data_IF_144414085156
#
_entry.id   IF_144414085156
#
_cell.length_a   1.000
_cell.length_b   1.000
_cell.length_c   1.000
_cell.angle_alpha   90.00
_cell.angle_beta   90.00
_cell.angle_gamma   90.00
#
_symmetry.space_group_name_H-M   'P 1'
#
loop_
_entity.id
_entity.type
_entity.pdbx_description
1 polymer ?
#
# COMPACT_ATOMS: atom_id res chain seq x y z
N UNK A 1 4.73 -25.93 4.50
CA UNK A 1 4.37 -24.92 5.24
C UNK A 1 3.74 -24.08 4.16
N UNK A 2 2.73 -22.77 4.13
CA UNK A 2 2.23 -22.01 3.35
C UNK A 2 3.68 -21.41 2.96
N UNK A 3 3.85 -20.75 1.62
CA UNK A 3 5.06 -20.28 1.23
C UNK A 3 4.55 -18.78 1.46
N UNK A 4 3.64 -18.09 1.03
CA UNK A 4 2.81 -17.00 1.58
C UNK A 4 2.86 -16.98 2.73
N UNK A 5 2.94 -17.34 4.13
CA UNK A 5 3.15 -16.59 5.25
C UNK A 5 4.49 -16.84 5.45
N UNK A 6 5.21 -18.08 5.06
CA UNK A 6 6.66 -17.40 5.59
C UNK A 6 7.14 -16.81 4.74
N UNK A 7 6.98 -16.47 3.34
CA UNK A 7 7.64 -14.96 3.12
C UNK A 7 7.26 -14.02 3.99
N UNK A 8 5.90 -12.98 3.87
CA UNK A 8 5.29 -12.28 4.65
C UNK A 8 5.94 -11.94 6.04
N UNK A 9 6.38 -13.34 6.76
CA UNK A 9 6.77 -13.17 8.38
C UNK A 9 8.45 -13.65 8.56
N UNK A 10 9.11 -14.16 7.10
CA UNK A 10 10.14 -14.57 7.44
C UNK A 10 10.52 -15.91 8.59
N UNK A 11 9.38 -16.63 9.17
CA UNK A 11 9.51 -18.12 10.26
C UNK A 11 10.40 -18.77 10.24
N UNK A 12 11.04 -19.18 10.60
CA UNK A 12 12.23 -20.34 10.71
C UNK A 12 11.37 -21.82 9.97
N UNK A 13 11.98 -22.38 9.28
CA UNK A 13 11.61 -23.25 8.47
C UNK A 13 11.10 -24.72 9.03
N UNK A 14 11.55 -24.39 10.96
CA UNK A 14 10.81 -25.45 11.38
C UNK A 14 9.64 -24.80 12.85
N UNK A 15 9.58 -23.70 12.38
CA UNK A 15 8.84 -22.71 13.36
C UNK A 15 7.54 -23.46 13.74
N UNK A 16 6.84 -24.12 13.30
CA UNK A 16 5.81 -25.14 13.51
C UNK A 16 5.87 -26.39 13.83
N UNK A 17 7.44 -27.25 14.17
CA UNK A 17 7.52 -27.88 14.84
C UNK A 17 7.13 -29.08 13.58
N UNK A 18 6.55 -30.22 13.89
CA UNK A 18 5.77 -30.97 13.36
C UNK A 18 4.14 -30.64 12.61
N UNK A 19 3.94 -29.79 12.95
CA UNK A 19 2.49 -29.25 12.27
C UNK A 19 3.12 -28.94 11.18
N UNK A 20 1.94 -29.27 9.92
CA UNK A 20 2.09 -28.87 8.61
C UNK A 20 0.96 -28.28 8.20
N UNK A 21 1.12 -27.13 7.30
CA UNK A 21 -0.34 -26.51 6.90
C UNK A 21 -0.45 -26.71 5.51
N UNK A 22 -1.63 -27.59 5.39
CA UNK A 22 -2.18 -27.32 3.99
C UNK A 22 -3.71 -26.61 3.41
N UNK A 23 -3.23 -26.71 2.27
CA UNK A 23 -4.79 -25.72 1.24
C UNK A 23 -5.31 -27.22 0.62
N UNK A 24 -6.89 -27.46 0.59
CA UNK A 24 -7.40 -28.38 0.15
C UNK A 24 -7.74 -28.06 -1.15
N UNK A 25 -7.45 -28.96 -2.47
CA UNK A 25 -7.72 -28.53 -3.73
C UNK A 25 -8.85 -28.07 -3.99
N UNK A 26 -9.43 -27.16 -4.22
CA UNK A 26 -10.88 -26.55 -4.69
C UNK A 26 -11.26 -26.57 -6.23
N UNK A 27 -12.41 -26.88 -6.47
CA UNK A 27 -13.12 -27.03 -7.78
C UNK A 27 -13.63 -26.07 -7.87
N UNK A 28 -14.51 -25.24 -9.08
CA UNK A 28 -15.14 -24.26 -8.76
C UNK A 28 -14.60 -22.91 -9.15
N UNK A 29 -15.69 -21.36 -9.69
CA UNK A 29 -15.42 -20.49 -9.62
C UNK A 29 -15.47 -19.46 -8.22
N UNK A 30 -13.99 -18.80 -8.55
CA UNK A 30 -13.96 -17.81 -7.10
C UNK A 30 -15.04 -16.57 -6.79
N UNK A 31 -14.93 -16.48 -5.55
CA UNK A 31 -16.08 -15.85 -5.23
C UNK A 31 -15.90 -15.17 -4.13
N UNK A 32 -16.65 -14.68 -3.06
CA UNK A 32 -16.39 -14.14 -1.53
C UNK A 32 -16.70 -14.90 -0.75
N UNK A 33 -16.00 -14.97 0.31
CA UNK A 33 -16.41 -15.78 1.82
C UNK A 33 -15.17 -15.07 2.72
N UNK A 34 -15.63 -15.25 3.87
CA UNK A 34 -14.81 -14.83 4.87
C UNK A 34 -14.04 -15.62 6.06
N UNK A 35 -12.50 -15.15 6.21
CA UNK A 35 -12.12 -15.96 7.54
C UNK A 35 -11.82 -15.05 8.50
N UNK A 36 -12.37 -15.69 9.05
CA UNK A 36 -11.90 -14.53 10.56
C UNK A 36 -13.08 -13.48 10.98
N UNK A 37 -13.31 -12.47 11.49
CA UNK A 37 -13.92 -11.09 11.71
C UNK A 37 -13.67 -10.28 10.81
N UNK A 38 -14.57 -9.67 9.77
CA UNK A 38 -14.11 -8.37 9.26
C UNK A 38 -13.58 -8.96 7.85
N UNK A 39 -12.79 -10.17 7.87
CA UNK A 39 -12.00 -10.33 7.12
C UNK A 39 -12.50 -10.99 5.55
N UNK A 40 -12.04 -10.02 4.69
CA UNK A 40 -12.85 -10.59 3.27
C UNK A 40 -12.09 -11.29 2.05
N UNK A 41 -12.02 -12.20 1.80
CA UNK A 41 -11.78 -13.33 0.94
C UNK A 41 -12.27 -13.52 -0.45
N UNK A 42 -11.57 -13.47 -1.47
CA UNK A 42 -12.15 -13.75 -2.80
C UNK A 42 -10.97 -14.75 -3.21
N UNK A 43 -11.59 -15.91 -3.40
CA UNK A 43 -11.18 -17.16 -4.08
C UNK A 43 -11.77 -18.13 -4.23
N UNK A 44 -11.54 -19.24 -4.25
CA UNK A 44 -12.37 -20.94 -4.42
C UNK A 44 -12.24 -21.02 -2.41
N UNK A 45 -13.54 -21.60 -2.23
CA UNK A 45 -13.84 -22.18 -0.99
C UNK A 45 -14.17 -23.37 -1.49
N UNK A 46 -13.86 -24.71 -0.21
CA UNK A 46 -14.35 -26.37 -0.51
C UNK A 46 -16.09 -26.17 0.00
N UNK A 47 -16.19 -24.88 0.77
CA UNK A 47 -17.79 -25.12 1.11
C UNK A 47 -18.35 -24.30 0.35
N UNK A 48 -18.28 -24.09 -0.64
CA UNK A 48 -18.88 -22.93 -1.61
C UNK A 48 -18.46 -21.50 -1.79
N UNK A 49 -18.84 -20.61 -2.27
CA UNK A 49 -18.68 -19.26 -2.45
C UNK A 49 -20.28 -18.40 -1.67
N UNK A 50 -19.80 -17.16 -1.03
CA UNK A 50 -21.57 -16.83 -0.85
C UNK A 50 -22.26 -16.23 -1.46
N UNK A 51 -21.16 -15.50 -2.77
CA UNK A 51 -21.27 -14.14 -3.76
C UNK A 51 -20.83 -14.18 -4.85
N UNK A 52 -21.13 -13.57 -5.66
CA UNK A 52 -20.19 -12.84 -6.89
C UNK A 52 -20.03 -10.81 -6.17
N UNK A 53 -20.84 -10.77 -5.33
CA UNK A 53 -20.51 -9.26 -4.82
C UNK A 53 -20.12 -9.45 -3.07
N UNK A 54 -19.18 -7.75 -3.19
CA UNK A 54 -18.52 -7.59 -1.79
C UNK A 54 -19.89 -7.75 -0.48
N UNK A 55 -20.61 -6.57 -1.25
CA UNK A 55 -21.84 -6.31 -0.45
C UNK A 55 -22.71 -7.33 0.52
N UNK A 56 -23.28 -8.92 0.29
CA UNK A 56 -23.91 -9.73 0.60
C UNK A 56 -23.29 -10.49 1.84
N UNK A 57 -23.78 -10.78 2.57
CA UNK A 57 -23.52 -11.69 4.12
C UNK A 57 -22.41 -12.82 3.39
N UNK A 58 -21.28 -12.85 4.08
CA UNK A 58 -20.22 -13.90 3.32
C UNK A 58 -20.54 -15.17 4.43
N UNK A 59 -19.70 -16.30 3.60
CA UNK A 59 -19.73 -17.37 4.72
C UNK A 59 -18.47 -16.99 5.32
N UNK A 60 -18.80 -17.86 6.51
CA UNK A 60 -17.37 -17.67 7.54
C UNK A 60 -16.56 -18.84 7.51
N UNK A 61 -15.58 -19.13 7.36
CA UNK A 61 -14.50 -20.11 7.09
C UNK A 61 -13.82 -20.95 8.06
N UNK A 62 -13.64 -19.55 8.84
CA UNK A 62 -12.68 -19.91 10.07
C UNK A 62 -13.00 -21.56 11.34
N UNK A 63 -14.39 -21.85 10.87
CA UNK A 63 -15.04 -22.47 12.14
C UNK A 63 -14.80 -24.17 11.23
N UNK A 64 -14.41 -24.17 10.19
CA UNK A 64 -14.77 -24.92 9.09
C UNK A 64 -12.78 -25.27 8.87
N UNK A 65 -11.89 -25.00 9.81
CA UNK A 65 -10.36 -25.39 9.87
C UNK A 65 -10.62 -26.78 10.60
N UNK A 66 -9.77 -27.81 10.37
CA UNK A 66 -9.73 -29.15 10.36
C UNK A 66 -8.38 -29.24 10.89
N UNK A 67 -8.14 -30.01 12.12
CA UNK A 67 -6.71 -31.12 12.15
C UNK A 67 -7.21 -32.32 12.29
N UNK A 68 -6.12 -32.75 11.11
CA UNK A 68 -5.86 -34.02 11.11
C UNK A 68 -4.37 -34.67 11.35
N UNK A 69 -3.97 -35.34 12.73
CA UNK A 69 -2.98 -35.30 13.41
C UNK A 69 -2.13 -34.48 13.18
N UNK A 70 -1.12 -34.51 12.50
CA UNK A 70 -0.28 -33.16 12.15
C UNK A 70 -0.46 -32.34 11.46
N UNK A 71 -1.71 -32.37 10.51
CA UNK A 71 -1.69 -31.31 9.34
C UNK A 71 -3.36 -30.75 10.11
N UNK A 72 -3.09 -29.44 9.69
CA UNK A 72 -4.01 -28.34 9.68
C UNK A 72 -4.65 -27.52 8.27
N UNK A 73 -5.79 -28.29 7.73
CA UNK A 73 -6.31 -28.20 6.66
C UNK A 73 -7.11 -27.07 6.34
N UNK A 74 -6.49 -25.74 5.95
CA UNK A 74 -7.22 -24.61 5.42
C UNK A 74 -8.93 -25.19 4.31
N UNK A 75 -10.06 -25.10 4.41
CA UNK A 75 -11.04 -24.94 3.57
C UNK A 75 -10.70 -24.67 2.31
N UNK A 76 -10.13 -23.43 2.01
CA UNK A 76 -9.32 -23.06 0.76
C UNK A 76 -7.92 -22.64 0.56
N UNK A 77 -7.44 -22.14 -0.75
CA UNK A 77 -5.74 -22.08 -0.79
C UNK A 77 -5.66 -20.86 -0.25
N UNK A 78 -5.05 -20.81 0.78
CA UNK A 78 -4.58 -19.43 1.40
C UNK A 78 -3.54 -17.94 0.28
N UNK A 79 -2.92 -19.21 -0.86
CA UNK A 79 -2.06 -18.28 -1.28
C UNK A 79 -2.91 -17.95 -2.37
N UNK A 80 -3.85 -18.39 -3.08
CA UNK A 80 -4.97 -18.02 -4.08
C UNK A 80 -5.29 -16.42 -4.00
N UNK A 81 -6.18 -16.50 -2.57
CA UNK A 81 -6.32 -15.55 -2.12
C UNK A 81 -5.62 -14.68 -1.67
N UNK A 82 -4.63 -14.45 -1.28
CA UNK A 82 -3.70 -13.50 -0.82
C UNK A 82 -2.92 -12.68 -2.32
N UNK A 83 -2.95 -14.10 -3.42
CA UNK A 83 -2.51 -13.39 -4.73
C UNK A 83 -3.80 -12.89 -5.41
N UNK A 84 -5.31 -13.37 -5.12
CA UNK A 84 -6.46 -12.58 -5.72
C UNK A 84 -6.52 -11.33 -5.47
N UNK A 85 -6.43 -10.99 -4.16
CA UNK A 85 -6.28 -9.58 -3.57
C UNK A 85 -5.72 -8.98 -3.92
N UNK A 86 -4.27 -8.55 -3.91
CA UNK A 86 -3.12 -7.92 -3.82
C UNK A 86 -3.05 -7.22 -5.38
N UNK A 87 -3.52 -8.78 -6.35
CA UNK A 87 -3.81 -8.73 -7.84
C UNK A 87 -4.87 -8.27 -8.61
N UNK A 88 -5.54 -7.69 -7.39
CA UNK A 88 -7.16 -6.90 -7.65
C UNK A 88 -8.20 -8.40 -8.82
N UNK A 89 -7.57 -9.57 -8.73
CA UNK A 89 -8.49 -10.64 -9.24
C UNK A 89 -10.00 -10.45 -9.21
N UNK A 90 -10.10 -9.94 -7.67
CA UNK A 90 -11.92 -9.67 -7.79
C UNK A 90 -12.70 -8.79 -7.83
N UNK A 91 -11.73 -7.58 -8.42
CA UNK A 91 -12.63 -6.78 -9.29
C UNK A 91 -13.15 -7.74 -11.24
N UNK A 92 -14.66 -7.32 -10.18
CA UNK A 92 -15.44 -8.26 -11.66
C UNK A 92 -15.48 -7.07 -12.76
N UNK A 93 -15.19 -7.88 -14.14
CA UNK A 93 -15.25 -7.04 -15.09
C UNK A 93 -16.86 -6.57 -15.44
N UNK A 94 -16.85 -4.84 -14.97
CA UNK A 94 -18.37 -4.43 -15.22
C UNK A 94 -19.46 -4.81 -14.03
N UNK A 95 -18.58 -4.60 -12.92
CA UNK A 95 -19.99 -4.65 -11.94
C UNK A 95 -21.44 -3.64 -11.90
N UNK A 96 -21.06 -2.32 -12.64
CA UNK A 96 -21.83 -1.59 -12.52
C UNK A 96 -22.30 -1.32 -14.24
N UNK A 97 -23.47 -0.80 -14.51
CA UNK A 97 -23.69 -0.72 -16.61
C UNK A 97 -23.31 1.11 -16.39
N UNK A 98 -22.68 1.78 -15.22
CA UNK A 98 -22.44 2.81 -15.58
C UNK A 98 -20.64 3.18 -15.53
N UNK A 99 -20.45 2.18 -14.66
CA UNK A 99 -18.91 2.03 -14.78
C UNK A 99 -18.37 1.06 -15.84
N UNK A 100 -19.14 0.10 -16.13
CA UNK A 100 -18.72 -0.22 -17.71
C UNK A 100 -18.91 0.51 -18.56
N UNK A 101 -19.74 1.69 -18.61
CA UNK A 101 -19.90 2.46 -19.68
C UNK A 101 -18.87 3.83 -19.43
N UNK A 102 -18.53 4.07 -18.20
CA UNK A 102 -17.47 4.71 -17.93
C UNK A 102 -15.57 4.61 -18.48
N UNK A 103 -15.63 3.11 -18.26
CA UNK A 103 -14.54 2.51 -18.31
C UNK A 103 -14.37 1.78 -19.97
N UNK A 104 -15.44 1.80 -20.67
CA UNK A 104 -15.42 1.39 -22.23
C UNK A 104 -14.41 2.34 -23.02
N UNK A 105 -13.79 1.36 -23.88
CA UNK A 105 -13.06 2.01 -24.74
C UNK A 105 -13.24 3.32 -25.49
N UNK A 106 -14.48 3.60 -25.95
CA UNK A 106 -15.03 4.90 -26.50
C UNK A 106 -15.42 5.67 -25.43
N UNK A 107 -15.65 5.60 -24.46
CA UNK A 107 -15.85 6.69 -23.62
C UNK A 107 -15.10 7.31 -23.17
N UNK A 108 -13.60 6.51 -22.69
CA UNK A 108 -12.56 6.81 -22.41
C UNK A 108 -11.39 7.37 -23.57
N UNK A 109 -11.36 7.35 -24.90
CA UNK A 109 -11.07 7.75 -25.97
C UNK A 109 -11.81 9.21 -26.11
N UNK A 110 -12.91 9.09 -25.98
CA UNK A 110 -13.71 10.49 -25.97
C UNK A 110 -13.29 11.27 -25.02
N UNK A 111 -13.68 11.01 -23.81
CA UNK A 111 -13.32 11.92 -22.56
C UNK A 111 -11.55 12.21 -22.84
N UNK A 112 -10.83 11.57 -22.96
CA UNK A 112 -9.08 12.27 -23.55
C UNK A 112 -8.62 13.02 -24.62
N UNK A 113 -9.56 12.59 -25.59
CA UNK A 113 -9.61 13.17 -27.02
C UNK A 113 -10.17 14.96 -26.22
N UNK A 114 -11.26 14.79 -26.00
CA UNK A 114 -12.15 16.08 -25.49
C UNK A 114 -11.53 16.96 -24.00
N UNK A 115 -10.98 16.01 -23.47
CA UNK A 115 -10.40 16.42 -21.84
C UNK A 115 -9.44 17.67 -22.16
N UNK A 116 -8.73 17.57 -22.81
CA UNK A 116 -7.64 18.67 -23.34
C UNK A 116 -8.37 20.36 -23.45
N UNK A 117 -10.10 19.88 -24.33
CA UNK A 117 -10.60 21.48 -24.98
C UNK A 117 -11.69 21.83 -23.84
N UNK A 118 -12.23 20.67 -22.68
CA UNK A 118 -12.76 20.82 -21.40
C UNK A 118 -12.19 22.11 -20.66
N UNK A 119 -12.89 23.15 -20.32
CA UNK A 119 -12.43 23.21 -18.88
C UNK A 119 -12.16 22.74 -17.73
N UNK A 120 -11.59 23.31 -16.91
CA UNK A 120 -11.36 22.60 -15.65
C UNK A 120 -12.49 22.53 -14.88
N UNK A 121 -13.37 23.46 -14.79
CA UNK A 121 -14.84 23.02 -13.84
C UNK A 121 -15.44 22.17 -14.13
N UNK A 122 -15.61 22.27 -15.50
CA UNK A 122 -16.47 21.14 -16.27
C UNK A 122 -15.42 19.32 -15.95
N UNK A 123 -14.48 19.68 -16.22
CA UNK A 123 -14.05 18.12 -16.11
C UNK A 123 -14.25 17.99 -14.28
N UNK A 124 -13.79 18.60 -13.55
CA UNK A 124 -14.15 18.59 -12.34
C UNK A 124 -15.37 18.43 -11.64
N UNK A 125 -16.20 18.54 -12.76
CA UNK A 125 -17.84 18.40 -12.16
C UNK A 125 -18.03 16.76 -13.16
N UNK A 126 -18.00 16.43 -13.90
CA UNK A 126 -17.72 15.14 -14.37
C UNK A 126 -17.09 14.26 -13.60
N UNK A 127 -15.56 14.36 -13.04
CA UNK A 127 -15.21 13.34 -11.78
C UNK A 127 -16.26 13.49 -10.79
N UNK A 128 -16.79 14.62 -10.00
CA UNK A 128 -17.27 14.57 -8.78
C UNK A 128 -18.74 13.58 -8.87
N UNK A 129 -19.14 13.53 -10.43
CA UNK A 129 -20.34 13.20 -10.67
C UNK A 129 -19.94 11.22 -10.78
N UNK A 130 -18.75 10.71 -11.55
CA UNK A 130 -18.13 9.70 -11.38
C UNK A 130 -17.59 8.87 -9.77
N UNK A 131 -17.71 9.86 -9.47
CA UNK A 131 -17.27 9.25 -8.06
C UNK A 131 -18.31 9.70 -6.40
N UNK A 132 -19.62 10.15 -7.25
CA UNK A 132 -20.48 10.01 -6.26
C UNK A 132 -20.69 9.07 -5.33
N UNK A 133 -20.62 7.75 -5.74
CA UNK A 133 -21.07 6.54 -5.12
C UNK A 133 -19.84 6.05 -4.13
N UNK A 134 -18.76 6.52 -4.20
CA UNK A 134 -17.64 6.37 -4.17
C UNK A 134 -17.75 5.85 -1.87
N UNK A 135 -18.49 6.28 -1.45
CA UNK A 135 -18.44 5.95 -0.07
C UNK A 135 -19.87 4.93 0.00
N UNK A 136 -20.16 3.97 -1.09
CA UNK A 136 -21.21 2.78 -0.89
C UNK A 136 -20.11 1.64 -1.44
N UNK A 137 -18.92 2.07 -1.50
CA UNK A 137 -18.05 1.14 -1.73
C UNK A 137 -17.61 0.09 -0.75
N UNK A 138 -17.95 -0.78 -0.14
CA UNK A 138 -17.73 -2.49 1.24
C UNK A 138 -16.46 -2.53 1.44
N UNK A 139 -15.89 -2.75 -0.09
CA UNK A 139 -14.88 -3.21 -0.58
C UNK A 139 -13.76 -3.14 -1.66
N UNK A 140 -12.40 -2.92 -1.16
CA UNK A 140 -11.66 -2.79 0.20
C UNK A 140 -11.82 -1.87 1.17
N UNK A 141 -12.01 -1.94 2.04
CA UNK A 141 -12.17 -1.06 3.44
C UNK A 141 -11.75 0.26 3.19
N UNK A 142 -12.74 1.30 3.21
CA UNK A 142 -11.48 2.55 3.03
C UNK A 142 -11.90 3.59 4.76
N UNK A 143 -11.17 4.38 4.88
CA UNK A 143 -9.51 4.77 4.19
C UNK A 143 -8.11 3.54 3.90
N UNK A 144 -8.19 2.94 4.48
CA UNK A 144 -6.99 1.91 4.65
C UNK A 144 -7.77 0.22 4.31
N UNK A 145 -7.66 -0.69 3.60
CA UNK A 145 -7.94 -2.16 4.09
C UNK A 145 -6.92 -2.57 4.38
N UNK A 146 -6.83 -3.61 5.53
CA UNK A 146 -6.01 -4.79 6.11
C UNK A 146 -5.73 -6.03 6.16
N UNK A 147 -6.82 -6.20 4.72
CA UNK A 147 -7.32 -7.39 4.50
C UNK A 147 -6.02 -8.41 4.03
N UNK A 148 -5.37 -8.12 3.54
CA UNK A 148 -4.05 -9.18 3.25
C UNK A 148 -3.42 -9.50 4.43
N UNK A 149 -2.83 -8.23 5.06
CA UNK A 149 -2.19 -8.04 6.52
C UNK A 149 -2.87 -8.77 8.02
N UNK A 150 -4.40 -9.17 8.20
CA UNK A 150 -5.05 -9.65 8.86
C UNK A 150 -5.33 -10.81 8.31
N UNK A 151 -5.17 -11.70 6.92
CA UNK A 151 -5.03 -12.50 6.91
C UNK A 151 -4.25 -13.29 6.98
N UNK A 152 -2.77 -12.65 7.05
CA UNK A 152 -1.35 -13.46 7.43
C UNK A 152 -1.93 -13.49 9.49
N UNK A 153 -1.57 -12.33 9.77
CA UNK A 153 -1.93 -12.52 11.24
C UNK A 153 -2.96 -13.35 11.75
N UNK A 154 -4.22 -13.40 11.35
CA UNK A 154 -5.48 -14.52 11.99
C UNK A 154 -4.75 -15.99 11.47
N UNK A 155 -4.04 -16.41 10.52
CA UNK A 155 -3.14 -17.35 10.32
C UNK A 155 -1.93 -17.99 10.99
N UNK A 156 -1.05 -16.90 11.65
CA UNK A 156 -0.15 -17.19 12.50
C UNK A 156 -0.94 -17.15 13.69
N UNK A 157 -1.97 -16.68 14.31
CA UNK A 157 -2.74 -16.77 15.41
C UNK A 157 -3.12 -17.86 15.24
N UNK A 158 -4.02 -18.44 14.31
CA UNK A 158 -4.11 -19.98 14.42
C UNK A 158 -3.39 -20.88 14.66
N UNK A 159 -2.06 -20.99 14.24
CA UNK A 159 -0.87 -21.27 14.57
C UNK A 159 -0.16 -21.85 15.23
N UNK A 160 -0.11 -20.42 16.18
CA UNK A 160 0.33 -20.52 17.93
C UNK A 160 -0.97 -21.28 18.54
N UNK A 161 -1.97 -20.88 18.43
CA UNK A 161 -3.49 -21.53 19.13
C UNK A 161 -2.60 -23.29 19.12
N UNK A 162 -2.80 -23.57 17.95
CA UNK A 162 -2.62 -25.34 17.28
C UNK A 162 -1.44 -26.04 17.41
N UNK A 163 -0.31 -25.47 17.60
CA UNK A 163 1.22 -25.66 18.47
C UNK A 163 1.32 -25.53 19.92
N UNK A 164 0.38 -24.88 20.46
CA UNK A 164 0.84 -24.78 21.87
C UNK A 164 1.44 -23.67 22.05
N UNK A 165 2.80 -23.04 21.31
CA UNK A 165 3.98 -22.50 21.25
C UNK A 165 3.07 -21.47 21.79
N UNK A 166 3.83 -20.41 22.46
CA UNK A 166 3.81 -19.33 23.79
C UNK A 166 4.53 -18.04 22.28
N UNK A 167 5.46 -18.77 21.97
CA UNK A 167 5.77 -17.76 20.97
C UNK A 167 6.60 -17.99 19.65
N UNK A 168 6.30 -17.35 18.51
CA UNK A 168 6.82 -17.73 17.40
C UNK A 168 8.36 -16.80 17.02
N UNK A 169 9.12 -16.94 16.46
CA UNK A 169 10.44 -15.86 15.98
C UNK A 169 9.85 -15.48 14.70
N UNK A 170 10.19 -14.15 14.23
CA UNK A 170 10.08 -13.82 12.99
C UNK A 170 11.36 -12.56 12.74
N UNK A 171 11.38 -12.57 11.56
CA UNK A 171 12.23 -11.22 10.92
C UNK A 171 11.35 -10.22 10.76
N UNK A 172 11.89 -9.21 11.61
CA UNK A 172 10.79 -7.65 11.68
C UNK A 172 11.21 -7.22 10.38
N UNK A 173 9.43 -6.50 9.84
CA UNK A 173 9.35 -5.82 8.97
C UNK A 173 10.79 -4.67 8.21
N UNK A 174 11.09 -3.83 9.15
CA UNK A 174 11.80 -2.75 8.42
C UNK A 174 12.81 -2.64 9.44
N UNK A 175 14.15 -2.15 8.62
CA UNK A 175 15.61 -2.13 9.47
C UNK A 175 15.53 -1.51 10.50
N UNK A 176 16.31 -1.79 11.21
CA UNK A 176 16.57 -1.43 12.46
C UNK A 176 15.52 -1.38 14.08
N UNK A 177 14.34 -2.35 13.81
CA UNK A 177 13.42 -2.42 14.43
C UNK A 177 12.01 -1.43 13.83
N UNK A 178 12.68 -0.41 13.36
CA UNK A 178 11.75 0.89 12.90
C UNK A 178 9.88 0.50 13.04
N UNK A 179 8.75 1.30 13.27
CA UNK A 179 7.78 0.65 13.71
C UNK A 179 7.26 0.42 12.66
N UNK A 180 7.13 1.51 11.57
CA UNK A 180 6.68 1.53 9.99
C UNK A 180 7.86 2.17 9.25
N UNK A 181 7.57 2.19 8.00
CA UNK A 181 8.37 3.06 6.86
C UNK A 181 7.55 3.88 6.38
N UNK A 182 8.32 5.11 5.74
CA UNK A 182 7.58 6.27 4.93
C UNK A 182 8.44 6.49 3.95
N UNK A 183 7.74 6.62 2.42
CA UNK A 183 7.80 7.27 1.53
C UNK A 183 7.33 8.44 1.16
N UNK A 184 7.64 9.21 0.76
CA UNK A 184 7.58 10.45 -0.08
C UNK A 184 7.49 10.43 -1.50
N UNK A 185 6.44 10.50 -2.58
CA UNK A 185 7.04 10.67 -3.77
C UNK A 185 5.78 11.85 -4.36
N UNK A 186 6.16 12.59 -5.78
CA UNK A 186 5.91 13.51 -6.50
C UNK A 186 5.78 13.31 -7.75
N UNK A 187 4.58 13.24 -8.14
CA UNK A 187 4.41 12.88 -9.79
C UNK A 187 4.45 13.82 -10.40
N UNK A 188 5.16 14.35 -11.59
CA UNK A 188 5.41 15.60 -12.21
C UNK A 188 5.03 15.42 -13.65
N UNK A 189 3.49 16.15 -13.68
CA UNK A 189 2.63 15.69 -14.94
C UNK A 189 2.69 17.00 -15.94
N UNK A 190 2.81 17.95 -15.53
CA UNK A 190 3.20 19.46 -16.20
C UNK A 190 4.58 20.08 -16.29
N UNK A 191 4.69 21.60 -17.38
CA UNK A 191 5.97 22.02 -17.09
C UNK A 191 5.56 22.81 -15.88
N UNK A 192 4.87 23.16 -15.24
CA UNK A 192 4.91 24.12 -14.20
C UNK A 192 5.33 23.13 -12.88
N UNK A 193 4.38 21.86 -12.58
CA UNK A 193 5.20 21.06 -11.46
C UNK A 193 6.89 21.01 -12.20
N UNK A 194 7.26 20.44 -13.02
CA UNK A 194 8.74 20.11 -13.36
C UNK A 194 9.19 21.91 -12.89
N UNK A 195 8.94 22.94 -13.21
CA UNK A 195 9.55 23.86 -13.01
C UNK A 195 9.39 24.65 -11.19
N UNK A 196 8.75 23.76 -10.70
CA UNK A 196 8.17 24.20 -9.28
C UNK A 196 9.16 23.17 -8.64
N UNK A 197 9.84 22.00 -9.38
CA UNK A 197 10.60 20.80 -8.59
C UNK A 197 11.41 21.23 -7.33
N UNK A 198 12.47 21.93 -8.20
CA UNK A 198 13.36 23.12 -6.94
C UNK A 198 12.80 23.34 -5.48
N UNK A 199 12.09 24.23 -5.79
CA UNK A 199 11.40 24.72 -4.68
C UNK A 199 10.80 23.86 -4.18
N UNK A 200 10.12 22.54 -4.08
CA UNK A 200 9.71 21.41 -3.47
C UNK A 200 10.64 20.29 -2.92
N UNK A 201 11.99 20.55 -3.67
CA UNK A 201 13.20 19.96 -3.06
C UNK A 201 13.42 20.95 -1.50
N UNK A 202 13.60 22.20 -2.04
CA UNK A 202 14.31 22.87 -0.72
C UNK A 202 13.06 22.40 0.43
N UNK A 203 11.07 22.99 0.00
CA UNK A 203 10.58 22.35 1.08
C UNK A 203 11.01 21.31 1.81
N UNK A 204 10.95 20.47 1.11
CA UNK A 204 11.10 18.53 1.70
C UNK A 204 12.69 18.71 2.62
N UNK A 205 13.54 19.17 1.59
CA UNK A 205 14.68 19.20 2.81
C UNK A 205 14.90 20.04 4.09
N UNK A 206 13.81 21.17 4.19
CA UNK A 206 13.98 21.72 5.65
C UNK A 206 12.94 21.11 6.25
N UNK A 207 12.56 19.96 5.90
CA UNK A 207 11.82 18.88 7.06
C UNK A 207 12.82 17.73 7.20
N UNK A 208 13.76 17.51 6.73
CA UNK A 208 14.71 16.66 6.72
C UNK A 208 14.26 14.93 5.75
N UNK A 209 13.46 15.64 4.64
CA UNK A 209 12.85 14.41 4.12
C UNK A 209 13.50 14.07 2.60
N UNK A 210 14.02 13.30 2.36
CA UNK A 210 14.07 13.04 0.73
C UNK A 210 12.97 12.49 0.05
N UNK A 211 12.72 12.97 -1.34
CA UNK A 211 11.53 12.59 -1.82
C UNK A 211 11.84 11.71 -3.19
N UNK A 212 11.36 10.90 -3.53
CA UNK A 212 10.92 10.84 -4.92
C UNK A 212 10.18 11.46 -5.85
N UNK A 213 10.53 11.49 -7.10
CA UNK A 213 9.91 12.24 -8.65
C UNK A 213 9.54 11.42 -9.65
N UNK A 214 8.69 11.14 -10.20
CA UNK A 214 8.33 10.78 -11.28
C UNK A 214 7.96 11.68 -11.99
N UNK A 215 8.45 11.05 -13.38
CA UNK A 215 8.77 12.12 -14.39
C UNK A 215 8.11 12.05 -15.52
N UNK A 216 7.54 12.41 -16.26
CA UNK A 216 6.85 11.57 -17.94
C UNK A 216 7.62 12.47 -18.63
N UNK A 217 8.72 10.65 -19.41
CA UNK A 217 9.72 11.15 -20.62
C UNK A 217 8.68 11.47 -21.48
N UNK A 218 7.55 11.69 -21.86
CA UNK A 218 7.66 12.20 -23.70
C UNK A 218 6.02 13.40 -23.58
N UNK A 219 6.20 13.96 -24.28
CA UNK A 219 5.27 14.68 -24.86
C UNK A 219 4.52 16.08 -23.51
N UNK A 220 4.90 16.14 -22.07
CA UNK A 220 4.36 16.73 -21.30
C UNK A 220 5.18 18.32 -21.10
N UNK A 221 6.60 17.89 -21.35
CA UNK A 221 7.44 18.78 -20.83
C UNK A 221 9.25 18.40 -21.33
N UNK A 222 10.05 18.81 -21.24
CA UNK A 222 11.93 18.90 -21.74
C UNK A 222 12.09 18.44 -20.73
N UNK A 223 12.62 17.01 -20.75
CA UNK A 223 13.39 16.62 -19.20
C UNK A 223 15.01 17.14 -19.94
N UNK A 224 15.70 17.89 -19.55
CA UNK A 224 17.39 18.22 -19.36
C UNK A 224 18.35 17.32 -18.59
N UNK A 225 19.65 17.18 -19.06
CA UNK A 225 20.02 16.64 -17.81
C UNK A 225 20.54 17.11 -16.67
N UNK A 226 20.39 18.63 -16.56
CA UNK A 226 20.76 19.43 -15.54
C UNK A 226 19.32 19.46 -14.55
N UNK A 227 18.31 18.75 -15.21
CA UNK A 227 17.25 18.81 -14.59
C UNK A 227 17.42 17.10 -13.54
N UNK A 228 17.79 16.22 -14.34
CA UNK A 228 17.84 15.04 -13.85
C UNK A 228 19.01 15.22 -12.72
N UNK A 229 20.37 16.20 -13.41
CA UNK A 229 21.14 15.97 -12.17
C UNK A 229 20.81 17.04 -10.48
N UNK A 230 19.88 17.69 -10.76
CA UNK A 230 19.57 18.38 -10.02
C UNK A 230 18.96 17.68 -8.88
N UNK A 231 17.79 17.07 -9.10
CA UNK A 231 17.38 16.09 -8.22
C UNK A 231 18.24 14.89 -7.60
N UNK A 232 18.81 14.64 -8.47
CA UNK A 232 19.78 13.41 -7.65
C UNK A 232 21.10 13.92 -6.81
N UNK A 233 21.89 15.06 -7.46
CA UNK A 233 22.60 15.81 -6.29
C UNK A 233 22.03 16.56 -4.89
N UNK A 234 20.63 16.38 -5.27
CA UNK A 234 20.17 16.83 -4.11
C UNK A 234 19.66 15.82 -2.90
N UNK A 235 20.34 14.40 -3.12
CA UNK A 235 19.52 13.01 -2.81
C UNK A 235 18.40 12.75 -2.98
N UNK A 236 17.88 13.06 -3.90
CA UNK A 236 16.22 12.75 -4.19
C UNK A 236 16.36 11.28 -4.88
N UNK A 237 15.79 11.28 -5.54
CA UNK A 237 14.84 9.82 -6.39
C UNK A 237 14.43 9.72 -7.60
N UNK A 238 15.30 10.05 -9.01
CA UNK A 238 14.36 10.31 -10.53
C UNK A 238 14.16 8.97 -11.10
N UNK A 239 12.79 9.01 -11.30
CA UNK A 239 11.86 7.63 -11.63
C UNK A 239 11.45 8.00 -13.29
N UNK A 240 10.52 6.92 -13.46
CA UNK A 240 9.59 6.70 -14.58
C UNK A 240 8.60 7.10 -14.42
N UNK A 241 7.39 8.22 -14.91
CA UNK A 241 6.28 8.16 -14.52
C UNK A 241 5.35 8.18 -15.83
N UNK A 242 4.50 6.61 -16.44
CA UNK A 242 4.10 6.34 -17.35
C UNK A 242 4.68 6.53 -18.76
N UNK A 243 4.93 7.02 -19.80
CA UNK A 243 5.54 7.60 -21.32
C UNK A 243 5.28 8.77 -21.66
N UNK A 244 3.82 8.96 -21.77
CA UNK A 244 3.35 10.44 -21.71
C UNK A 244 1.75 10.93 -21.51
N UNK A 245 1.63 10.05 -20.69
CA UNK A 245 0.44 9.93 -19.67
C UNK A 245 -0.79 10.40 -20.28
N UNK A 246 -1.02 9.84 -21.21
CA UNK A 246 -2.38 9.53 -22.22
C UNK A 246 -3.07 8.48 -21.76
N UNK A 247 -3.16 7.87 -20.68
CA UNK A 247 -3.68 7.05 -20.36
C UNK A 247 -4.80 5.96 -20.73
N UNK A 248 -3.33 5.56 -22.18
CA UNK A 248 -3.60 4.51 -23.08
C UNK A 248 -2.68 3.20 -22.99
N UNK A 249 -1.78 3.44 -21.96
CA UNK A 249 -0.83 2.88 -21.66
C UNK A 249 -1.10 0.88 -21.59
N UNK A 250 -2.44 1.06 -20.88
CA UNK A 250 -3.16 -0.39 -20.42
C UNK A 250 -4.29 -1.00 -21.41
N UNK A 251 -4.47 -0.41 -22.78
CA UNK A 251 -5.62 -0.44 -23.10
C UNK A 251 -5.48 -2.27 -24.24
N UNK A 252 -4.94 -2.42 -25.09
CA UNK A 252 -4.54 -3.54 -25.52
C UNK A 252 -2.96 -4.26 -25.04
N UNK A 253 -2.61 -5.35 -25.02
CA UNK A 253 -1.04 -5.77 -24.81
C UNK A 253 0.14 -5.07 -25.58
N UNK A 254 -0.65 -5.20 -26.89
CA UNK A 254 0.49 -5.08 -27.70
C UNK A 254 0.43 -3.34 -27.97
N UNK A 255 0.18 -2.94 -27.62
CA UNK A 255 0.77 -1.60 -27.25
C UNK A 255 1.10 -1.21 -26.13
N UNK A 256 0.88 -2.12 -24.99
CA UNK A 256 2.01 -2.03 -23.45
C UNK A 256 2.90 -2.59 -23.87
N UNK A 257 2.94 -3.32 -24.72
CA UNK A 257 4.63 -4.04 -25.30
C UNK A 257 5.39 -2.88 -26.05
N UNK A 258 4.95 -2.55 -26.65
CA UNK A 258 5.52 -1.44 -27.41
C UNK A 258 6.01 -0.04 -26.46
N UNK A 259 4.88 0.19 -26.00
CA UNK A 259 5.60 1.40 -25.19
C UNK A 259 6.23 1.33 -23.98
N UNK A 260 6.00 -0.09 -23.44
CA UNK A 260 6.92 -0.89 -22.07
C UNK A 260 8.66 -1.02 -22.72
N UNK A 261 8.99 -1.26 -23.75
CA UNK A 261 9.97 -0.84 -24.73
C UNK A 261 10.49 0.39 -24.37
N UNK A 262 10.08 1.12 -24.81
CA UNK A 262 10.09 2.99 -24.69
C UNK A 262 10.53 3.33 -23.39
N UNK A 263 9.82 3.08 -22.72
CA UNK A 263 9.77 3.50 -20.86
C UNK A 263 11.11 2.60 -20.66
N UNK A 264 11.18 1.19 -20.53
CA UNK A 264 12.44 0.79 -20.23
C UNK A 264 13.97 1.11 -21.14
N UNK A 265 13.38 1.62 -22.37
CA UNK A 265 14.91 2.34 -22.80
C UNK A 265 15.35 4.15 -21.89
N UNK A 266 13.74 4.98 -21.75
CA UNK A 266 14.20 6.03 -20.44
C UNK A 266 14.84 5.53 -19.38
N UNK A 267 14.32 4.29 -18.62
CA UNK A 267 14.64 3.90 -17.43
C UNK A 267 16.29 3.45 -17.67
N UNK A 268 16.26 2.88 -18.62
CA UNK A 268 18.22 2.72 -18.65
C UNK A 268 18.67 4.16 -18.78
N UNK A 269 18.45 4.89 -19.64
CA UNK A 269 19.22 6.59 -19.88
C UNK A 269 19.35 7.08 -19.08
N UNK A 270 18.02 7.10 -18.09
CA UNK A 270 17.78 8.14 -16.46
C UNK A 270 18.31 6.83 -15.73
N UNK A 271 19.06 5.92 -15.64
CA UNK A 271 19.50 5.25 -14.88
C UNK A 271 18.12 5.02 -13.57
N UNK A 272 16.85 4.77 -13.68
CA UNK A 272 15.70 4.89 -13.12
C UNK A 272 15.33 3.20 -12.64
N UNK A 273 14.87 2.77 -11.37
CA UNK A 273 14.55 1.67 -10.82
C UNK A 273 13.25 1.51 -10.63
N UNK A 274 12.33 1.98 -10.55
CA UNK A 274 10.98 2.45 -9.92
C UNK A 274 10.01 2.97 -11.19
N UNK A 275 8.63 2.73 -11.34
CA UNK A 275 7.80 3.03 -11.97
C UNK A 275 6.16 3.45 -11.67
N UNK A 276 5.88 4.32 -12.23
CA UNK A 276 4.59 4.48 -11.63
C UNK A 276 3.79 4.78 -12.71
N UNK A 277 2.35 4.39 -12.87
CA UNK A 277 1.24 4.41 -14.16
C UNK A 277 0.85 5.77 -13.96
N UNK A 278 0.68 6.12 -15.33
CA UNK A 278 -0.55 7.79 -15.35
C UNK A 278 -2.27 7.16 -14.88
N UNK A 279 -2.34 8.00 -13.90
CA UNK A 279 -3.98 8.36 -13.57
C UNK A 279 -4.21 6.65 -12.47
N UNK A 280 -3.25 5.83 -11.95
CA UNK A 280 -3.27 4.48 -11.33
C UNK A 280 -3.84 3.73 -12.46
N UNK A 281 -3.89 3.69 -13.61
CA UNK A 281 -3.98 2.26 -14.04
C UNK A 281 -3.01 1.61 -14.23
N UNK A 282 -3.28 0.47 -14.04
CA UNK A 282 -2.81 -0.87 -13.67
C UNK A 282 -2.91 -2.36 -14.73
N UNK A 283 -2.42 -3.16 -14.50
CA UNK A 283 -2.27 -4.82 -15.51
C UNK A 283 -1.16 -5.23 -14.76
N UNK A 284 -1.13 -5.50 -13.57
CA UNK A 284 0.30 -6.33 -12.89
C UNK A 284 0.35 -7.54 -13.86
N UNK A 285 -0.75 -8.08 -14.46
CA UNK A 285 -0.28 -9.46 -14.87
C UNK A 285 0.75 -9.41 -16.68
N UNK A 286 1.01 -7.79 -16.81
CA UNK A 286 1.43 -7.28 -17.66
C UNK A 286 3.04 -7.47 -17.35
N UNK A 287 3.61 -6.78 -16.04
CA UNK A 287 4.39 -6.20 -15.13
C UNK A 287 6.00 -7.10 -16.21
N UNK A 288 5.80 -8.49 -16.54
CA UNK A 288 6.66 -8.99 -16.88
C UNK A 288 7.51 -8.54 -18.11
N UNK A 289 6.87 -7.77 -19.06
CA UNK A 289 7.43 -6.45 -20.23
C UNK A 289 8.76 -5.75 -19.29
N UNK A 290 8.62 -4.79 -17.82
CA UNK A 290 9.31 -4.14 -17.35
C UNK A 290 10.30 -4.33 -16.97
N UNK A 291 11.13 -3.57 -17.13
CA UNK A 291 12.55 -4.12 -16.54
C UNK A 291 13.06 -3.05 -14.80
N UNK A 292 11.98 -2.70 -14.73
CA UNK A 292 11.87 -1.97 -13.16
C UNK A 292 11.91 -3.08 -12.04
N UNK A 293 12.73 -2.77 -11.12
CA UNK A 293 13.10 -3.29 -9.84
C UNK A 293 11.66 -3.39 -9.07
N UNK A 294 11.05 -1.97 -8.75
CA UNK A 294 9.24 -1.76 -8.50
C UNK A 294 8.69 -0.96 -8.87
N UNK A 295 7.44 -1.01 -8.62
CA UNK A 295 6.62 -0.37 -9.15
C UNK A 295 5.61 0.11 -7.84
N UNK A 296 4.91 1.62 -8.27
CA UNK A 296 3.96 2.44 -6.89
C UNK A 296 2.76 2.74 -8.14
N UNK A 297 2.58 1.72 -8.27
CA UNK A 297 0.93 1.96 -9.40
C UNK A 297 -0.14 1.42 -8.83
N UNK A 298 0.06 0.48 -7.74
CA UNK A 298 -1.10 -0.41 -7.35
C UNK A 298 -1.50 0.75 -5.94
N UNK A 299 -2.77 1.19 -5.80
CA UNK A 299 -3.67 1.80 -4.77
C UNK A 299 -3.66 0.44 -3.28
N UNK A 300 -3.36 0.95 -1.73
CA UNK A 300 -4.08 -0.01 -1.01
C UNK A 300 -5.64 0.24 -1.46
N UNK A 301 -6.31 1.20 -1.18
CA UNK A 301 -7.22 1.43 -1.49
C UNK A 301 -7.82 2.35 -2.99
N UNK A 302 -8.61 1.70 -3.69
CA UNK A 302 -8.74 3.03 -5.58
C UNK A 302 -10.10 3.19 -5.02
N UNK A 303 -10.69 3.55 -3.76
CA UNK A 303 -12.23 4.38 -4.27
C UNK A 303 -12.06 5.70 -5.05
N UNK A 304 -11.31 6.35 -4.59
CA UNK A 304 -11.60 7.75 -5.71
C UNK A 304 -10.44 7.84 -6.63
N UNK A 305 -9.99 6.54 -7.12
CA UNK A 305 -9.15 6.79 -8.61
C UNK A 305 -10.13 6.12 -9.76
N UNK A 306 -9.61 6.66 -11.15
CA UNK A 306 -10.26 5.78 -12.00
C UNK A 306 -10.73 4.52 -12.19
N UNK A 307 -9.50 3.68 -12.36
CA UNK A 307 -9.54 2.54 -11.99
C UNK A 307 -9.70 1.56 -10.57
N UNK A 308 -11.16 1.35 -9.56
CA UNK A 308 -11.62 1.22 -8.80
C UNK A 308 -10.91 -0.49 -8.10
N UNK A 309 -10.44 -0.66 -7.43
CA UNK A 309 -10.10 -1.69 -6.27
C UNK A 309 -9.22 -1.38 -5.43
N UNK A 310 -7.56 -1.93 -5.34
CA UNK A 310 -6.59 -1.78 -4.37
C UNK A 310 -5.84 -3.57 -4.24
N UNK A 311 -5.23 -3.20 -3.47
CA UNK A 311 -4.32 -4.63 -3.06
C UNK A 311 -4.32 -5.37 -1.64
N UNK A 312 -5.63 -4.49 -1.14
CA UNK A 312 -6.41 -4.77 0.33
C UNK A 312 -4.54 -4.68 1.63
N UNK A 313 -3.14 -4.40 1.29
CA UNK A 313 -2.36 -4.51 1.75
C UNK A 313 -1.27 -3.60 1.74
N UNK A 314 -0.58 -3.12 3.08
CA UNK A 314 -0.18 -1.81 3.44
C UNK A 314 1.38 -2.47 3.37
N UNK A 315 1.87 -3.62 3.00
CA UNK A 315 3.30 -3.94 2.70
C UNK A 315 3.55 -4.01 1.65
N UNK A 316 4.74 -3.88 1.01
CA UNK A 316 5.61 -4.27 0.09
C UNK A 316 5.01 -5.64 -0.36
N UNK A 317 5.20 -6.45 -1.64
CA UNK A 317 5.39 -7.50 -2.13
C UNK A 317 5.98 -7.84 -3.79
N UNK A 318 5.91 -8.89 -3.93
CA UNK A 318 6.60 -9.47 -5.31
C UNK A 318 5.61 -9.53 -6.05
N UNK A 319 5.81 -8.67 -7.60
CA UNK A 319 4.69 -9.45 -8.40
C UNK A 319 6.02 -10.20 -9.82
N UNK A 320 6.13 -11.46 -9.83
CA UNK A 320 7.73 -11.96 -9.81
C UNK A 320 8.57 -11.57 -9.85
N UNK A 321 9.38 -10.45 -10.92
CA UNK A 321 10.64 -10.16 -10.52
C UNK A 321 10.24 -8.52 -9.89
N UNK A 322 9.33 -7.82 -9.94
CA UNK A 322 9.19 -6.86 -9.85
C UNK A 322 8.60 -6.65 -7.86
N UNK A 323 9.28 -5.60 -7.12
CA UNK A 323 8.35 -5.39 -6.04
C UNK A 323 7.41 -4.34 -6.23
N UNK A 324 6.15 -4.71 -5.69
CA UNK A 324 4.75 -3.45 -5.63
C UNK A 324 5.45 -2.74 -4.15
N UNK A 325 5.84 -0.82 -4.14
CA UNK A 325 5.11 -0.87 -2.66
C UNK A 325 3.97 0.44 -3.21
N UNK A 326 3.11 -0.23 -2.63
CA UNK A 326 1.72 0.16 -2.38
C UNK A 326 1.61 1.38 -2.21
N UNK A 327 0.76 2.20 -2.54
CA UNK A 327 0.09 3.80 -2.54
C UNK A 327 -1.01 3.14 -1.44
N UNK A 328 -0.54 3.69 -0.03
CA UNK A 328 -1.59 3.64 0.99
C UNK A 328 -2.14 4.87 1.77
N UNK A 329 -1.78 5.73 1.13
CA UNK A 329 -2.37 7.09 1.58
C UNK A 329 -3.13 7.84 0.12
N UNK A 330 -3.85 8.49 0.75
CA UNK A 330 -5.34 9.11 -0.91
C UNK A 330 -3.85 10.05 -1.50
N UNK A 331 -4.28 10.23 -2.23
CA UNK A 331 -3.48 11.36 -3.23
C UNK A 331 -4.04 12.71 -3.03
N UNK A 332 -3.20 14.01 -3.21
CA UNK A 332 -3.55 15.37 -3.18
C UNK A 332 -4.23 15.60 -4.14
N UNK A 333 -4.47 15.10 -5.57
CA UNK A 333 -5.66 15.31 -6.50
C UNK A 333 -7.00 14.75 -5.70
N UNK A 334 -6.90 13.59 -5.47
CA UNK A 334 -7.97 13.34 -4.87
C UNK A 334 -8.77 14.01 -3.54
N UNK A 335 -8.03 14.62 -2.50
CA UNK A 335 -8.18 15.16 -1.67
C UNK A 335 -8.33 16.56 -1.62
N UNK A 336 -7.50 17.31 -2.20
CA UNK A 336 -8.08 18.78 -3.11
C UNK A 336 -9.47 19.14 -3.96
N UNK A 337 -9.83 18.10 -5.17
CA UNK A 337 -10.16 18.27 -6.39
C UNK A 337 -11.26 17.55 -6.18
N UNK A 338 -11.90 16.36 -5.98
CA UNK A 338 -12.50 15.59 -5.69
C UNK A 338 -13.36 15.64 -4.26
N UNK A 339 -12.43 15.64 -3.42
CA UNK A 339 -12.98 15.89 -1.87
C UNK A 339 -13.42 16.97 -1.75
N UNK A 340 -12.53 17.96 -2.11
CA UNK A 340 -12.54 19.59 -1.86
C UNK A 340 -11.61 19.57 -0.58
N UNK A 341 -10.94 18.98 0.17
CA UNK A 341 -10.60 18.94 1.50
C UNK A 341 -9.06 19.47 1.27
N UNK A 342 -9.13 20.92 1.95
CA UNK A 342 -7.55 21.36 2.38
C UNK A 342 -7.23 21.10 3.48
N UNK A 343 -7.33 20.09 4.18
CA UNK A 343 -6.98 19.48 6.09
C UNK A 343 -5.96 18.39 5.46
N UNK A 344 -5.35 18.46 6.58
CA UNK A 344 -4.75 17.17 6.86
C UNK A 344 -5.05 16.27 7.31
N UNK A 345 -6.50 16.27 7.68
CA UNK A 345 -7.04 14.98 8.71
C UNK A 345 -7.50 14.31 8.23
N UNK A 346 -7.92 13.36 6.89
CA UNK A 346 -7.78 12.48 6.14
C UNK A 346 -6.23 11.65 5.99
N UNK A 347 -5.17 12.53 5.64
CA UNK A 347 -3.96 11.90 6.09
C UNK A 347 -3.06 11.86 7.07
N UNK A 348 -3.50 12.35 8.11
CA UNK A 348 -3.17 12.09 9.16
C UNK A 348 -4.01 10.18 9.79
N UNK A 349 -5.42 10.60 9.96
CA UNK A 349 -6.36 9.14 10.09
C UNK A 349 -5.41 7.78 9.35
N UNK A 350 -5.28 7.99 7.57
CA UNK A 350 -4.17 6.82 7.12
C UNK A 350 -3.30 6.75 7.57
N UNK A 351 -2.02 7.60 8.10
CA UNK A 351 -0.98 7.65 8.81
C UNK A 351 -1.17 6.71 10.15
N UNK A 352 -1.85 7.17 10.80
CA UNK A 352 -2.51 6.56 12.45
C UNK A 352 -2.33 5.26 11.97
N UNK A 353 -3.37 5.28 10.72
CA UNK A 353 -3.79 3.24 10.80
C UNK A 353 -2.71 2.55 10.63
N UNK A 354 -1.92 3.31 9.42
CA UNK A 354 -0.50 2.52 8.64
C UNK A 354 0.09 1.82 9.43
N UNK A 355 0.54 3.17 10.50
CA UNK A 355 1.27 2.72 11.71
C UNK A 355 1.28 2.09 12.71
N UNK A 356 0.08 2.00 12.97
CA UNK A 356 -0.52 0.87 14.30
C UNK A 356 -0.26 -0.70 13.18
N UNK A 357 -0.40 -0.44 12.36
CA UNK A 357 -0.31 -1.94 11.55
C UNK A 357 1.09 -2.48 11.34
N UNK A 358 2.18 -1.85 11.20
CA UNK A 358 3.58 -1.36 10.93
C UNK A 358 3.71 -1.75 9.53
N UNK A 359 2.98 -0.74 8.58
CA UNK A 359 2.85 -0.57 7.21
C UNK A 359 3.64 -0.07 6.79
N UNK A 360 3.60 0.14 5.88
CA UNK A 360 4.88 1.37 4.75
C UNK A 360 3.63 2.61 4.24
N UNK A 361 3.86 3.74 4.55
CA UNK A 361 3.08 5.15 4.76
C UNK A 361 3.84 5.58 3.37
N UNK A 362 3.27 5.24 2.18
CA UNK A 362 3.43 5.92 1.03
C UNK A 362 2.36 7.02 0.68
N UNK A 363 3.33 8.06 0.66
CA UNK A 363 2.42 9.45 0.20
C UNK A 363 2.79 9.68 -1.39
N UNK A 364 1.61 10.61 -2.10
CA UNK A 364 1.83 10.60 -3.37
C UNK A 364 0.91 12.04 -2.93
N UNK A 365 2.06 13.03 -3.97
CA UNK A 365 1.62 14.42 -4.16
C UNK A 365 2.44 14.99 -5.77
N UNK A 366 1.64 15.63 -6.41
CA UNK A 366 1.79 16.48 -7.36
C UNK A 366 2.28 17.87 -7.30
N UNK A 367 3.78 18.43 -7.56
CA UNK A 367 3.98 19.64 -7.54
C UNK A 367 2.88 20.63 -8.09
N UNK A 368 2.91 20.22 -9.55
CA UNK A 368 1.45 20.84 -9.88
C UNK A 368 0.53 21.38 -9.46
N UNK A 369 0.05 20.79 -8.28
CA UNK A 369 -0.87 21.39 -7.27
C UNK A 369 -0.43 22.18 -6.13
N UNK A 370 0.97 22.03 -5.79
CA UNK A 370 1.62 23.09 -4.87
C UNK A 370 1.87 23.68 -5.18
N UNK A 371 1.99 24.34 -6.44
CA UNK A 371 2.27 25.70 -7.08
C UNK A 371 1.09 26.68 -5.93
N UNK A 372 0.23 26.16 -5.91
CA UNK A 372 -1.30 27.00 -5.19
C UNK A 372 -0.58 27.21 -4.07
N UNK A 373 -0.73 28.27 -3.09
CA UNK A 373 -0.55 28.90 -1.64
C UNK A 373 -1.35 28.01 -0.97
N UNK A 374 -2.38 27.91 -1.08
CA UNK A 374 -3.07 26.91 -0.41
C UNK A 374 -2.78 25.30 -0.47
N UNK A 375 -3.03 25.09 -1.04
CA UNK A 375 -2.68 23.54 -1.18
C UNK A 375 -1.34 23.17 -0.60
N UNK A 376 0.08 24.27 -1.08
CA UNK A 376 1.26 24.55 -0.32
C UNK A 376 1.35 24.33 1.20
N UNK A 377 0.30 25.28 1.62
CA UNK A 377 0.26 25.11 3.27
C UNK A 377 -0.27 24.02 3.92
N UNK A 378 -0.97 23.14 2.99
CA UNK A 378 -1.08 22.19 3.70
C UNK A 378 -0.46 20.84 3.48
N UNK A 379 0.48 21.32 2.72
CA UNK A 379 1.77 20.31 2.33
C UNK A 379 2.55 20.04 3.32
N UNK A 380 2.91 21.42 3.69
CA UNK A 380 3.82 21.90 5.15
C UNK A 380 3.52 21.82 5.89
N UNK A 381 2.10 21.43 7.10
CA UNK A 381 1.40 21.21 7.98
C UNK A 381 1.80 19.46 7.67
N UNK A 382 1.44 18.98 6.79
CA UNK A 382 2.07 17.46 6.71
C UNK A 382 3.15 16.87 6.95
N UNK A 383 4.16 17.80 6.59
CA UNK A 383 5.62 17.78 6.20
C UNK A 383 6.19 18.01 7.96
N UNK A 384 5.46 18.89 8.74
CA UNK A 384 5.77 18.66 9.87
C UNK A 384 5.14 17.77 10.89
N UNK A 385 3.72 17.14 10.38
CA UNK A 385 3.51 16.21 11.37
C UNK A 385 4.65 14.79 10.95
N UNK A 386 4.98 14.31 9.29
CA UNK A 386 6.04 13.56 8.80
C UNK A 386 7.57 13.84 10.27
N UNK A 387 7.87 15.12 9.68
CA UNK A 387 9.02 15.05 10.78
C UNK A 387 8.67 15.02 12.41
N UNK A 388 7.77 14.94 13.07
CA UNK A 388 7.31 14.26 14.60
C UNK A 388 7.52 13.26 14.46
N UNK A 389 6.69 12.33 13.54
CA UNK A 389 6.98 11.20 13.15
C UNK A 389 7.79 10.49 13.08
N UNK A 390 8.84 11.12 12.60
CA UNK A 390 10.44 10.06 12.22
C UNK A 390 11.35 10.79 13.26
N UNK A 391 11.09 11.35 13.95
CA UNK A 391 12.22 11.68 15.04
C UNK A 391 11.10 10.92 16.60
N UNK A 392 9.90 10.87 16.59
CA UNK A 392 9.99 10.56 17.76
C UNK A 392 9.15 9.25 17.79
N UNK A 393 8.89 8.65 16.44
CA UNK A 393 8.02 7.77 16.40
C UNK A 393 8.77 6.10 15.43
N UNK A 394 10.16 5.94 16.04
CA UNK A 394 11.11 5.13 15.20
C UNK A 394 10.58 4.73 13.89
N UNK A 395 10.39 5.52 13.15
CA UNK A 395 9.76 5.61 11.49
C UNK A 395 10.97 5.98 10.49
N UNK A 396 11.13 4.87 9.90
CA UNK A 396 12.27 4.68 9.16
C UNK A 396 11.63 5.53 7.86
N UNK A 397 12.11 6.48 7.57
CA UNK A 397 12.08 7.60 6.75
C UNK A 397 13.07 7.25 5.29
N UNK A 398 12.76 6.84 3.70
CA UNK A 398 13.61 6.43 2.57
C UNK A 398 12.98 6.78 2.44
N UNK A 399 13.63 6.55 0.74
CA UNK A 399 13.86 6.64 -0.57
C UNK A 399 13.11 5.51 -1.46
N UNK A 400 12.09 5.13 -1.72
CA UNK A 400 11.56 3.99 -2.38
C UNK A 400 12.33 2.63 -3.00
N UNK A 401 13.54 3.18 -3.52
CA UNK A 401 14.50 2.50 -3.81
C UNK A 401 15.53 1.63 -2.63
N UNK A 402 15.35 2.32 -1.70
CA UNK A 402 15.81 1.96 -0.20
C UNK A 402 14.78 0.80 0.02
N UNK A 403 13.51 1.02 0.42
CA UNK A 403 12.11 0.33 0.54
C UNK A 403 12.63 -1.27 -0.09
N UNK A 404 12.51 -0.57 -2.11
CA UNK A 404 12.66 -1.89 -2.25
C UNK A 404 14.50 -3.14 -2.03
N UNK A 405 15.07 -2.24 -1.94
CA UNK A 405 16.42 -3.02 -1.48
C UNK A 405 16.32 -3.85 -0.48
N UNK A 406 15.70 -2.98 0.99
CA UNK A 406 15.56 -3.79 2.09
C UNK A 406 14.52 -4.84 1.97
N UNK A 407 13.52 -5.26 1.23
CA UNK A 407 12.24 -6.04 0.86
C UNK A 407 13.48 -7.30 0.70
N UNK A 408 13.88 -6.87 -0.81
CA UNK A 408 14.59 -7.75 -1.33
C UNK A 408 15.62 -8.56 -0.53
N UNK A 409 16.36 -7.54 0.57
CA UNK A 409 17.45 -8.61 0.90
C UNK A 409 16.58 -9.41 1.97
N UNK A 410 15.53 -8.69 2.60
CA UNK A 410 14.64 -9.34 3.84
C UNK A 410 14.09 -10.85 3.41
N UNK A 411 14.23 -10.44 2.12
CA UNK A 411 13.42 -11.64 1.66
C UNK A 411 14.22 -12.72 1.09
N UNK A 412 15.37 -12.95 1.27
CA UNK A 412 16.98 -13.34 1.44
C UNK A 412 17.23 -14.38 2.75
N UNK A 413 16.44 -13.24 3.82
CA UNK A 413 17.12 -13.97 4.91
C UNK A 413 17.21 -14.96 6.06
N UNK A 414 17.22 -15.54 6.46
CA UNK A 414 16.46 -16.77 6.91
C UNK A 414 16.73 -17.04 8.68
N UNK A 415 16.04 -17.31 9.45
CA UNK A 415 15.99 -17.54 10.93
C UNK A 415 17.03 -18.88 11.51
N UNK A 416 18.16 -18.85 11.68
CA UNK A 416 19.03 -20.06 12.07
C UNK A 416 18.88 -20.29 13.78
N UNK A 417 18.78 -21.19 14.47
CA UNK A 417 18.81 -21.99 16.06
C UNK A 417 20.30 -22.05 16.22
N UNK A 418 20.66 -21.62 16.85
CA UNK A 418 22.37 -21.82 17.83
C UNK A 418 21.35 -22.32 19.22
N UNK A 419 21.47 -23.67 19.41
CA UNK A 419 20.93 -23.85 20.76
C UNK A 419 19.79 -23.56 21.20
N UNK A 420 19.43 -22.17 22.10
CA UNK A 420 18.23 -21.63 22.44
C UNK A 420 18.53 -20.42 21.96
N UNK A 421 19.14 -20.08 21.25
CA UNK A 421 19.15 -18.62 20.51
C UNK A 421 18.83 -18.89 18.86
N UNK A 422 18.20 -17.79 18.49
CA UNK A 422 18.39 -17.71 17.07
C UNK A 422 18.68 -16.22 16.29
N UNK A 423 19.41 -16.94 15.35
CA UNK A 423 20.30 -15.80 14.60
C UNK A 423 20.10 -15.71 12.99
N UNK A 424 19.90 -14.10 12.99
CA UNK A 424 19.22 -14.04 11.23
C UNK A 424 20.98 -13.94 10.75
N UNK A 425 20.61 -14.94 9.21
CA UNK A 425 21.61 -14.92 8.50
C UNK A 425 21.06 -14.53 7.21
N UNK A 426 22.17 -13.90 6.48
CA UNK A 426 21.44 -13.35 4.92
C UNK A 426 22.19 -11.95 4.63
N UNK A 427 21.71 -10.79 3.21
CA UNK A 427 21.90 -9.80 3.31
C UNK A 427 21.62 -8.67 3.93
N UNK A 428 22.21 -7.59 4.45
CA UNK A 428 22.26 -6.66 5.46
C UNK A 428 21.43 -7.00 6.62
N UNK A 429 22.10 -8.74 7.32
CA UNK A 429 21.62 -9.18 8.39
C UNK A 429 21.70 -8.07 9.66
N UNK A 430 22.58 -7.70 10.04
CA UNK A 430 23.04 -6.64 10.78
C UNK A 430 22.10 -5.26 10.87
N UNK A 431 21.09 -4.87 9.92
CA UNK A 431 20.05 -4.19 9.99
C UNK A 431 18.73 -4.82 10.74
N UNK A 432 18.55 -5.74 10.15
CA UNK A 432 17.51 -7.12 11.05
C UNK A 432 17.01 -7.03 12.66
N UNK A 433 16.17 -7.37 12.98
CA UNK A 433 15.69 -7.69 14.35
C UNK A 433 15.04 -9.01 14.06
N UNK A 434 14.92 -9.64 15.65
CA UNK A 434 14.24 -11.02 15.62
C UNK A 434 13.29 -10.48 16.62
N UNK A 435 11.83 -10.62 15.79
CA UNK A 435 10.66 -10.48 16.76
C UNK A 435 10.08 -11.67 17.02
N UNK A 436 8.89 -11.42 18.16
CA UNK A 436 8.63 -12.78 18.18
C UNK A 436 6.88 -12.14 18.61
N UNK A 437 6.18 -12.93 17.70
CA UNK A 437 4.61 -12.98 17.74
C UNK A 437 3.67 -14.44 18.98
N UNK A 438 3.32 -13.35 19.70
CA UNK A 438 2.87 -14.11 20.74
C UNK A 438 1.64 -13.92 21.19
N UNK A 439 1.31 -14.85 22.11
CA UNK A 439 -0.57 -14.34 22.52
C UNK A 439 -1.12 -13.80 23.64
N UNK A 440 -1.59 -12.59 23.78
CA UNK A 440 -2.29 -12.20 24.53
C UNK A 440 -3.68 -11.97 25.02
N UNK A 441 -4.52 -13.19 25.56
CA UNK A 441 -5.60 -13.32 25.56
C UNK A 441 -5.96 -13.78 24.50
N UNK A 442 -6.63 -13.60 23.63
CA UNK A 442 -7.16 -13.84 21.90
C UNK A 442 -6.33 -12.98 21.28
N UNK A 443 -5.07 -12.26 21.54
CA UNK A 443 -5.01 -10.86 20.56
C UNK A 443 -3.40 -11.55 20.01
N UNK A 444 -2.91 -11.20 19.08
CA UNK A 444 -1.61 -11.30 18.33
C UNK A 444 -0.85 -10.45 18.79
N UNK A 445 0.27 -10.14 19.16
CA UNK A 445 1.20 -9.13 19.55
C UNK A 445 2.88 -8.95 19.66
N UNK A 446 3.43 -8.29 18.81
CA UNK A 446 4.63 -8.41 18.37
C UNK A 446 5.24 -7.48 19.41
N UNK A 447 6.69 -8.54 20.06
CA UNK A 447 7.56 -8.34 20.75
C UNK A 447 9.33 -8.28 20.03
N UNK A 448 10.45 -7.22 20.68
CA UNK A 448 11.07 -7.65 20.54
C UNK A 448 11.95 -8.40 21.98
N UNK A 449 13.43 -8.92 21.57
CA UNK A 449 13.90 -9.70 22.65
C UNK A 449 14.00 -8.61 23.83
N UNK A 450 13.38 -8.68 24.83
CA UNK A 450 13.93 -7.85 25.97
C UNK A 450 13.14 -7.03 25.79
N UNK A 451 12.09 -6.46 25.08
CA UNK A 451 11.79 -5.09 25.22
C UNK A 451 10.11 -5.71 24.56
N UNK A 452 8.97 -5.03 25.32
CA UNK A 452 7.59 -5.30 24.61
C UNK A 452 7.26 -3.93 24.39
N UNK A 453 7.06 -3.90 23.06
CA UNK A 453 6.53 -2.91 22.42
C UNK A 453 5.02 -2.45 22.78
N UNK A 454 4.97 -1.20 24.20
CA UNK A 454 3.66 -0.86 24.15
C UNK A 454 2.12 -0.42 23.06
N UNK A 455 1.49 -1.27 23.74
CA UNK A 455 0.22 -1.35 22.49
C UNK A 455 -0.15 0.31 22.66
N UNK A 456 0.06 0.81 21.03
CA UNK A 456 -0.25 2.63 21.07
C UNK A 456 -2.10 2.78 21.03
N UNK A 457 -2.63 1.89 22.07
CA UNK A 457 -3.86 2.12 22.30
C UNK A 457 -4.20 2.44 24.10
N UNK A 458 -3.17 2.20 24.35
CA UNK A 458 -3.04 2.72 25.59
C UNK A 458 -2.60 4.34 26.01
N UNK A 459 -2.14 4.86 25.42
CA UNK A 459 -1.88 6.12 25.93
C UNK A 459 -2.87 7.14 25.36
N UNK A 460 -3.96 7.07 25.06
CA UNK A 460 -5.41 7.91 25.23
C UNK A 460 -5.99 8.08 26.81
N UNK A 461 -5.08 8.15 27.63
CA UNK A 461 -5.25 9.33 28.71
C UNK A 461 -5.95 10.48 28.18
N UNK A 462 -7.12 10.46 27.90
CA UNK A 462 -7.70 11.94 28.46
C UNK A 462 -8.02 12.65 29.27
N UNK A 463 -7.34 13.69 28.95
CA UNK A 463 -7.35 14.53 30.29
C UNK A 463 -8.33 14.45 30.57
N UNK A 464 -8.78 14.53 31.65
CA UNK A 464 -9.58 14.38 33.16
C UNK A 464 -9.82 15.93 33.02
N UNK A 465 -11.44 16.13 32.52
CA UNK A 465 -12.14 17.70 32.80
C UNK A 465 -12.07 18.05 34.10
N UNK A 466 -11.34 19.23 34.42
CA UNK A 466 -11.47 20.01 35.59
C UNK A 466 -12.98 20.40 35.13
N UNK A 467 -13.88 20.22 36.13
CA UNK A 467 -14.85 20.60 36.65
C UNK A 467 -14.62 22.51 36.51
N UNK A 468 -15.34 23.28 35.95
CA UNK A 468 -15.40 24.49 36.38
C UNK A 468 -16.91 24.60 36.65
N UNK A 469 -17.05 24.81 38.26
CA UNK A 469 -18.56 24.93 38.54
C UNK A 469 -18.79 26.59 38.59
N UNK A 470 -19.42 27.19 37.55
CA UNK A 470 -19.82 28.39 37.21
C UNK A 470 -20.75 28.82 38.74
N UNK A 471 -20.31 29.92 39.42
CA UNK A 471 -21.33 30.42 40.24
C UNK A 471 -21.46 32.04 39.11
N UNK A 472 -22.88 31.50 39.17
CA UNK A 472 -23.54 32.69 38.85
C UNK A 472 -23.96 33.82 39.69
N UNK A 473 -23.52 35.06 40.04
CA UNK A 473 -23.57 36.29 41.01
C UNK A 473 -24.54 37.06 40.06
N UNK A 474 -25.23 37.01 40.63
CA UNK A 474 -26.77 38.32 40.01
C UNK A 474 -26.05 39.72 40.41
N UNK A 475 -26.19 41.09 39.82
CA UNK A 475 -26.24 42.06 40.29
C UNK A 475 -26.29 43.37 39.07
N UNK A 476 -27.15 44.02 38.69
CA UNK A 476 -27.71 45.03 37.98
C UNK A 476 -27.98 45.06 36.93
#
# INVERSE_FOLDING_TARGET
>A
MIKTLTDYYRLPENALGSLSLSSQTVSGNPGYFQFGEGNICYGRSRLGTSSTRAQASHFETLRHVRRQGVELLLPFDFTEVIENLRLERYRQKGSGGFERFATSQPVRKSYYLIRKTLPFRIRRHLQKIYFRDWKEISFPAWPVDFTVDNLHRQLLLLLLQETGEKKLPFIWFWPEGARSSLIVTHDVETAAGRDFTSQLIDLDDAYGIKASYQVIPEKRYKISDEYVSEIRSRGCEFNIHDLNHDGNLYQERAEFERRAAGINSYARRYHAQGFRAGAMYRRQDWYDAFEFSYDMSVPNVAHLEPLRGGCCTVMPYFMGNVVELPLTTTQDYSLFHILNDYSTGLWQTELALIRKNHGLMSLLTHPDYLVEARARKVYESLLDELRRMIINEEVWCALPRDVDHWWRARSKMKLVRHGDQWEIVGPEHERARIAYATLEGSQLIYNFSGTTMGDPSLDERHPTGGETTSRLSRIG
#
